data_IF_929780080128
#
_entry.id   IF_929780080128
#
_cell.length_a   1.000
_cell.length_b   1.000
_cell.length_c   1.000
_cell.angle_alpha   90.00
_cell.angle_beta   90.00
_cell.angle_gamma   90.00
#
_symmetry.space_group_name_H-M   'P 1'
#
loop_
_entity.id
_entity.type
_entity.pdbx_description
1 polymer ?
#
# COMPACT_ATOMS: atom_id res chain seq x y z
N UNK A 1 -22.93 -15.06 22.53
CA UNK A 1 -23.29 -14.50 21.54
C UNK A 1 -23.33 -12.61 21.67
N UNK A 2 -24.10 -12.27 22.72
CA UNK A 2 -24.29 -10.83 22.50
C UNK A 2 -23.02 -9.69 22.80
N UNK A 3 -21.74 -9.89 22.97
CA UNK A 3 -20.33 -9.54 22.40
C UNK A 3 -19.79 -9.14 21.34
N UNK A 4 -20.59 -9.80 20.30
CA UNK A 4 -20.13 -9.68 18.96
C UNK A 4 -20.85 -8.86 18.00
N UNK A 5 -21.92 -8.53 18.35
CA UNK A 5 -22.75 -7.69 16.99
C UNK A 5 -22.24 -6.74 16.70
N UNK A 6 -22.01 -6.12 18.19
CA UNK A 6 -21.72 -3.83 18.07
C UNK A 6 -20.49 -3.89 17.38
N UNK A 7 -19.22 -5.08 17.35
CA UNK A 7 -17.75 -4.88 16.31
C UNK A 7 -18.51 -5.08 14.94
N UNK A 8 -19.79 -6.50 14.84
CA UNK A 8 -19.91 -6.55 13.71
C UNK A 8 -20.70 -5.74 12.65
N UNK A 9 -21.54 -4.64 13.83
CA UNK A 9 -22.34 -3.11 13.47
C UNK A 9 -21.05 -2.44 13.24
N UNK A 10 -20.11 -2.25 13.77
CA UNK A 10 -19.07 -1.17 13.21
C UNK A 10 -17.89 -1.46 12.38
N UNK A 11 -17.94 -2.57 12.30
CA UNK A 11 -17.23 -3.34 10.44
C UNK A 11 -18.17 -2.79 9.15
N UNK A 12 -19.81 -3.09 9.66
CA UNK A 12 -20.65 -3.06 8.31
C UNK A 12 -20.59 -1.41 8.15
N UNK A 13 -20.48 -0.86 9.06
CA UNK A 13 -20.94 0.62 9.00
C UNK A 13 -19.25 1.06 8.34
N UNK A 14 -18.50 0.41 9.17
CA UNK A 14 -17.46 1.11 8.41
C UNK A 14 -16.70 0.73 6.68
N UNK A 15 -17.48 -0.18 6.43
CA UNK A 15 -17.58 -0.81 4.89
C UNK A 15 -18.33 -0.12 4.44
N UNK A 16 -19.65 0.23 4.53
CA UNK A 16 -20.68 1.01 3.91
C UNK A 16 -20.08 2.63 3.66
N UNK A 17 -19.30 3.16 4.74
CA UNK A 17 -19.23 4.66 4.64
C UNK A 17 -17.69 4.62 3.45
N UNK A 18 -16.47 3.25 3.22
CA UNK A 18 -16.60 3.58 2.72
C UNK A 18 -16.64 3.22 0.77
N UNK A 19 -17.46 2.38 0.81
CA UNK A 19 -18.29 2.07 -0.24
C UNK A 19 -18.87 3.54 -0.99
N UNK A 20 -19.71 4.07 0.19
CA UNK A 20 -20.28 5.26 -0.12
C UNK A 20 -19.72 6.55 -0.61
N UNK A 21 -18.31 6.30 0.02
CA UNK A 21 -17.14 7.62 -0.61
C UNK A 21 -16.86 7.03 -1.94
N UNK A 22 -16.99 5.84 -2.59
CA UNK A 22 -15.89 5.30 -3.64
C UNK A 22 -16.80 5.69 -5.12
N UNK A 23 -18.35 6.28 -4.74
CA UNK A 23 -19.10 6.68 -6.03
C UNK A 23 -19.03 7.42 -6.14
N UNK A 24 -18.15 8.58 -5.82
CA UNK A 24 -17.70 9.76 -6.46
C UNK A 24 -16.56 9.97 -7.09
N UNK A 25 -16.04 10.81 -8.00
CA UNK A 25 -15.10 11.22 -8.47
C UNK A 25 -13.43 10.78 -7.66
N UNK A 26 -12.78 10.71 -8.72
CA UNK A 26 -11.12 9.95 -8.16
C UNK A 26 -10.85 11.19 -9.14
N UNK A 27 -8.85 11.60 -8.42
CA UNK A 27 -7.43 11.87 -8.85
C UNK A 27 -7.70 12.11 -10.21
N UNK A 28 -7.91 13.18 -10.74
CA UNK A 28 -7.33 13.44 -12.28
C UNK A 28 -8.58 13.02 -13.00
N UNK A 29 -9.60 12.64 -13.10
CA UNK A 29 -10.94 12.52 -13.57
C UNK A 29 -10.77 13.58 -15.10
N UNK A 30 -11.09 12.99 -16.10
CA UNK A 30 -11.57 14.10 -17.55
C UNK A 30 -9.68 14.94 -17.52
N UNK A 31 -8.57 14.93 -16.84
CA UNK A 31 -7.75 15.56 -16.42
C UNK A 31 -6.56 15.59 -17.85
N UNK A 32 -6.35 15.13 -18.72
CA UNK A 32 -5.26 15.05 -19.68
C UNK A 32 -4.41 15.96 -19.71
N UNK A 33 -2.97 15.92 -20.09
CA UNK A 33 -2.37 14.82 -20.47
C UNK A 33 -2.05 13.66 -19.24
N UNK A 34 -1.58 13.79 -18.12
CA UNK A 34 -0.82 13.17 -16.95
C UNK A 34 -2.53 12.68 -16.17
N UNK A 35 -3.26 12.76 -16.15
CA UNK A 35 -4.47 12.79 -15.34
C UNK A 35 -4.16 12.64 -13.85
N UNK A 36 -4.41 11.58 -12.91
CA UNK A 36 -3.97 11.99 -11.58
C UNK A 36 -3.50 10.31 -11.34
N UNK A 37 -3.68 9.76 -9.74
CA UNK A 37 -3.14 9.04 -9.05
C UNK A 37 -4.04 7.40 -9.72
N UNK A 38 -5.33 7.68 -9.85
CA UNK A 38 -5.98 6.86 -10.81
C UNK A 38 -5.52 6.21 -12.07
N UNK A 39 -5.05 6.73 -12.87
CA UNK A 39 -4.01 7.03 -13.63
C UNK A 39 -2.45 6.18 -13.68
N UNK A 40 -2.21 6.45 -12.16
CA UNK A 40 -0.46 6.08 -11.80
C UNK A 40 -0.87 4.49 -11.59
N UNK A 41 -2.08 4.34 -11.39
CA UNK A 41 -1.79 2.91 -10.40
C UNK A 41 -2.67 2.12 -11.72
N UNK A 42 -3.56 2.72 -12.91
CA UNK A 42 -3.67 1.67 -13.84
C UNK A 42 -2.55 1.55 -14.76
N UNK A 43 -1.43 2.24 -14.80
CA UNK A 43 -0.15 2.55 -15.44
C UNK A 43 0.81 1.26 -14.85
N UNK A 44 0.72 1.76 -13.86
CA UNK A 44 1.59 0.10 -13.25
C UNK A 44 1.01 -1.40 -13.40
N UNK A 45 -0.44 -1.35 -13.36
CA UNK A 45 -0.85 -2.53 -13.77
C UNK A 45 -0.47 -2.93 -15.44
N UNK A 46 -0.23 -1.86 -15.88
CA UNK A 46 -0.18 -1.97 -17.26
C UNK A 46 1.17 -2.26 -17.57
N UNK A 47 2.10 -1.65 -16.76
CA UNK A 47 3.53 -2.20 -17.10
C UNK A 47 4.37 -3.46 -16.22
N UNK A 48 3.53 -3.65 -14.98
CA UNK A 48 3.74 -4.79 -14.55
C UNK A 48 3.46 -6.24 -15.64
N UNK A 49 2.14 -6.32 -16.05
CA UNK A 49 1.51 -7.31 -16.62
C UNK A 49 2.60 -7.39 -18.11
N UNK A 50 3.05 -6.51 -18.43
CA UNK A 50 3.17 -6.52 -20.22
C UNK A 50 4.32 -6.73 -20.35
N UNK A 51 5.45 -5.99 -19.06
CA UNK A 51 7.03 -5.94 -18.96
C UNK A 51 7.43 -6.95 -18.56
N UNK A 52 8.82 -7.62 -18.97
CA UNK A 52 9.60 -7.99 -17.77
C UNK A 52 9.78 -7.73 -16.66
N UNK A 53 9.93 -8.16 -15.45
CA UNK A 53 10.38 -8.10 -13.87
C UNK A 53 11.51 -6.50 -14.13
N UNK A 54 12.62 -7.13 -15.17
CA UNK A 54 13.63 -6.50 -15.13
C UNK A 54 13.50 -4.75 -15.22
N UNK A 55 12.21 -4.57 -16.27
CA UNK A 55 12.28 -3.22 -16.72
C UNK A 55 10.90 -2.41 -15.88
N UNK A 56 10.12 -3.32 -15.21
CA UNK A 56 9.60 -2.10 -14.37
C UNK A 56 9.87 -0.70 -12.93
N UNK A 57 11.25 -0.91 -13.54
CA UNK A 57 12.07 0.82 -12.31
C UNK A 57 12.89 0.80 -13.55
N UNK A 58 12.98 0.53 -15.00
CA UNK A 58 14.10 1.10 -15.95
C UNK A 58 13.09 1.86 -17.27
N UNK A 59 13.69 3.16 -17.45
CA UNK A 59 12.95 3.91 -18.70
C UNK A 59 13.69 3.08 -19.55
N UNK A 60 12.78 2.73 -20.88
CA UNK A 60 12.91 2.12 -21.78
C UNK A 60 12.05 2.64 -22.68
N UNK A 61 11.82 2.06 -24.36
CA UNK A 61 10.87 2.29 -25.41
C UNK A 61 9.49 2.06 -24.81
N UNK A 62 9.26 1.05 -23.61
CA UNK A 62 8.08 0.74 -23.36
C UNK A 62 7.46 1.27 -22.12
N UNK A 63 8.78 2.05 -20.99
CA UNK A 63 8.11 2.05 -19.83
C UNK A 63 8.64 3.72 -19.49
N UNK A 64 8.09 4.62 -20.13
CA UNK A 64 8.17 6.21 -19.78
C UNK A 64 8.17 6.66 -18.34
N UNK A 65 9.43 6.34 -17.57
CA UNK A 65 9.45 6.83 -16.13
C UNK A 65 8.63 8.26 -15.84
N UNK A 66 8.55 9.05 -16.80
CA UNK A 66 8.21 10.40 -16.22
C UNK A 66 6.28 10.27 -16.92
N UNK A 67 5.90 9.43 -17.44
CA UNK A 67 4.34 9.16 -17.25
C UNK A 67 4.54 8.07 -16.42
N UNK A 68 4.08 8.40 -14.69
CA UNK A 68 3.71 7.95 -13.62
C UNK A 68 4.79 6.71 -13.49
N UNK A 69 5.75 6.26 -13.49
CA UNK A 69 6.90 5.29 -13.02
C UNK A 69 6.97 4.80 -12.01
N UNK A 70 6.90 3.87 -11.54
CA UNK A 70 6.88 3.00 -10.46
C UNK A 70 7.69 3.54 -8.87
N UNK A 71 7.17 3.91 -8.36
CA UNK A 71 7.77 5.00 -7.23
C UNK A 71 7.67 3.97 -6.14
N UNK A 72 6.84 2.98 -5.49
CA UNK A 72 6.94 2.00 -5.01
C UNK A 72 7.72 0.73 -4.73
N UNK A 73 7.97 -0.42 -3.35
CA UNK A 73 8.81 -0.76 -3.61
C UNK A 73 8.32 -2.40 -4.20
N UNK A 74 8.90 -3.62 -4.06
CA UNK A 74 8.41 -4.75 -5.15
C UNK A 74 6.70 -5.10 -5.27
N UNK A 75 6.41 -5.72 -3.48
CA UNK A 75 5.23 -5.96 -3.11
C UNK A 75 4.02 -4.97 -3.69
N UNK A 76 4.19 -3.59 -3.91
CA UNK A 76 3.24 -3.51 -4.51
C UNK A 76 3.24 -3.20 -6.19
N UNK A 77 4.15 -3.60 -6.45
CA UNK A 77 4.46 -3.99 -8.61
C UNK A 77 3.62 -5.55 -8.38
N UNK A 78 4.21 -6.59 -7.00
CA UNK A 78 3.34 -7.91 -7.32
C UNK A 78 1.96 -7.89 -6.97
N UNK A 79 1.38 -6.55 -6.42
CA UNK A 79 0.09 -6.48 -6.06
C UNK A 79 -0.57 -6.10 -6.98
N UNK A 80 -0.08 -5.24 -7.96
CA UNK A 80 -0.56 -4.79 -9.20
C UNK A 80 -0.66 -5.53 -10.32
N UNK A 81 0.41 -6.45 -10.30
CA UNK A 81 0.22 -7.96 -11.29
C UNK A 81 -0.29 -8.44 -10.68
N UNK A 82 -1.05 -8.78 -9.75
CA UNK A 82 -2.01 -9.77 -9.33
C UNK A 82 -3.17 -9.21 -9.75
N UNK A 83 -3.65 -7.98 -9.65
CA UNK A 83 -5.04 -7.07 -10.01
C UNK A 83 -4.90 -6.96 -11.44
N UNK A 84 -3.91 -6.88 -12.07
CA UNK A 84 -3.79 -6.71 -13.61
C UNK A 84 -4.03 -8.15 -14.60
N UNK A 85 -3.83 -9.27 -13.90
CA UNK A 85 -4.05 -10.68 -14.10
C UNK A 85 -6.10 -10.92 -14.23
N UNK A 86 -6.18 -10.15 -13.29
CA UNK A 86 -7.84 -10.40 -13.31
C UNK A 86 -9.00 -9.36 -14.11
N UNK A 87 -8.35 -8.18 -14.68
CA UNK A 87 -8.98 -7.27 -15.35
C UNK A 87 -9.14 -8.03 -17.16
N UNK A 88 -10.25 -6.58 -17.40
CA UNK A 88 -10.07 -7.04 -18.99
C UNK A 88 -8.62 -6.62 -19.68
N UNK A 89 -7.90 -7.18 -20.65
CA UNK A 89 -6.67 -7.11 -21.58
C UNK A 89 -6.77 -5.52 -21.85
N UNK A 90 -7.76 -4.98 -22.55
CA UNK A 90 -7.68 -4.02 -22.72
C UNK A 90 -7.89 -2.64 -22.44
N UNK A 91 -7.95 -2.62 -20.65
CA UNK A 91 -7.79 -1.71 -19.93
C UNK A 91 -6.31 -1.17 -19.61
N UNK A 92 -5.52 -2.05 -20.14
CA UNK A 92 -4.33 -2.00 -19.44
C UNK A 92 -3.28 -2.55 -20.65
N UNK A 93 -3.71 -2.64 -21.92
CA UNK A 93 -3.25 -2.59 -22.98
C UNK A 93 -1.83 -2.16 -23.30
N UNK A 94 -0.52 -2.56 -23.73
CA UNK A 94 0.69 -1.53 -23.66
C UNK A 94 0.41 -0.43 -24.61
N UNK A 95 0.61 0.87 -24.64
CA UNK A 95 0.85 2.28 -25.16
C UNK A 95 -0.44 2.90 -25.76
N UNK A 96 -1.79 1.88 -25.62
CA UNK A 96 -3.10 2.04 -26.47
C UNK A 96 -3.92 2.44 -24.96
N UNK A 97 -3.87 2.17 -24.17
CA UNK A 97 -4.33 2.07 -22.92
C UNK A 97 -4.80 3.39 -21.98
N UNK A 98 -3.67 4.50 -22.16
CA UNK A 98 -2.49 5.02 -21.52
C UNK A 98 -4.39 6.00 -21.58
N UNK A 99 -4.39 6.72 -20.16
CA UNK A 99 -5.87 7.75 -20.10
C UNK A 99 -6.90 6.95 -20.13
N UNK A 100 -7.38 5.92 -20.07
CA UNK A 100 -8.30 5.40 -19.94
C UNK A 100 -9.50 5.01 -18.97
N UNK A 101 -10.51 5.73 -19.12
CA UNK A 101 -11.39 6.25 -18.72
C UNK A 101 -13.03 5.16 -18.95
N UNK A 102 -13.62 4.05 -17.79
CA UNK A 102 -14.10 3.33 -18.13
C UNK A 102 -14.84 3.34 -16.91
N UNK A 103 -16.55 3.62 -16.76
CA UNK A 103 -17.08 2.96 -15.52
C UNK A 103 -16.83 1.46 -14.81
N UNK A 104 -16.49 0.71 -15.57
CA UNK A 104 -16.32 -0.27 -15.67
C UNK A 104 -15.40 -0.67 -14.82
N UNK A 105 -14.24 -0.09 -15.43
CA UNK A 105 -12.71 -0.13 -14.54
C UNK A 105 -12.89 0.70 -13.48
N UNK A 106 -13.31 1.54 -13.13
CA UNK A 106 -13.61 2.30 -12.15
C UNK A 106 -14.10 1.34 -11.11
N UNK A 107 -15.35 1.00 -11.77
CA UNK A 107 -15.76 0.10 -10.35
C UNK A 107 -14.95 -1.16 -9.87
N UNK A 108 -13.73 -1.82 -11.09
CA UNK A 108 -12.93 -2.72 -11.00
C UNK A 108 -11.80 -2.05 -9.72
N UNK A 109 -11.36 -1.08 -10.00
CA UNK A 109 -10.48 -0.41 -9.11
C UNK A 109 -10.60 -0.38 -7.54
N UNK A 110 -12.13 0.40 -7.47
CA UNK A 110 -12.86 0.56 -6.37
C UNK A 110 -12.95 -0.67 -5.78
N UNK A 111 -13.41 -1.76 -5.88
CA UNK A 111 -13.54 -3.17 -5.82
C UNK A 111 -12.21 -3.80 -5.19
N UNK A 112 -10.87 -3.73 -5.67
CA UNK A 112 -9.32 -4.14 -5.22
C UNK A 112 -8.97 -3.38 -3.83
N UNK A 113 -9.84 -1.84 -3.69
CA UNK A 113 -9.41 -1.57 -2.44
C UNK A 113 -10.01 -1.91 -1.80
N UNK A 114 -11.44 -1.65 -1.97
CA UNK A 114 -12.36 -2.08 -0.67
C UNK A 114 -11.88 -3.83 -0.30
N UNK A 115 -10.96 -4.87 -1.62
CA UNK A 115 -11.17 -6.36 -0.86
C UNK A 115 -9.81 -5.98 -0.43
N UNK A 116 -8.75 -5.59 -0.71
CA UNK A 116 -7.71 -5.02 0.03
C UNK A 116 -7.76 -4.80 1.32
N UNK A 117 -8.49 -3.67 1.42
CA UNK A 117 -8.74 -3.17 3.03
C UNK A 117 -9.68 -4.80 3.88
N UNK A 118 -10.26 -5.35 3.36
CA UNK A 118 -11.50 -6.56 3.86
C UNK A 118 -10.45 -7.68 4.29
N UNK A 119 -9.46 -7.75 3.57
CA UNK A 119 -8.08 -8.85 3.93
C UNK A 119 -7.21 -8.33 4.73
N UNK A 120 -6.81 -7.35 4.66
CA UNK A 120 -5.50 -7.04 5.38
C UNK A 120 -5.87 -5.79 6.44
N UNK A 121 -6.47 -4.96 6.60
CA UNK A 121 -6.76 -3.82 7.29
C UNK A 121 -7.96 -3.93 8.55
N UNK A 122 -8.78 -4.43 7.70
CA UNK A 122 -9.96 -4.52 8.96
C UNK A 122 -9.90 -5.46 9.68
N UNK A 123 -9.27 -6.95 9.24
CA UNK A 123 -9.13 -7.77 10.63
C UNK A 123 -8.32 -7.05 11.36
N UNK A 124 -7.21 -6.73 10.82
CA UNK A 124 -6.24 -6.20 11.68
C UNK A 124 -6.36 -5.10 12.93
N UNK A 125 -7.67 -4.62 12.53
CA UNK A 125 -8.08 -3.36 13.35
C UNK A 125 -9.16 -3.91 14.52
N UNK A 126 -9.80 -4.74 14.05
CA UNK A 126 -10.90 -5.76 14.79
C UNK A 126 -10.18 -6.83 15.60
N UNK A 127 -9.56 -7.68 15.59
CA UNK A 127 -8.37 -8.45 16.35
C UNK A 127 -7.60 -7.17 17.80
N UNK A 128 -6.97 -6.02 16.81
CA UNK A 128 -5.97 -5.04 17.69
C UNK A 128 -7.45 -4.60 18.87
N UNK A 129 -8.59 -3.83 18.63
CA UNK A 129 -9.38 -3.81 19.38
C UNK A 129 -9.60 -4.78 20.09
N UNK A 130 -10.03 -6.31 19.95
CA UNK A 130 -10.65 -7.14 20.56
C UNK A 130 -9.55 -7.38 21.84
N UNK A 131 -7.92 -7.03 21.53
CA UNK A 131 -7.18 -7.50 22.19
C UNK A 131 -6.45 -6.72 23.66
N UNK A 132 -7.20 -5.05 23.19
CA UNK A 132 -7.33 -4.26 24.44
C UNK A 132 -7.78 -5.28 25.37
N UNK A 133 -7.22 -5.05 26.75
CA UNK A 133 -7.55 -5.50 27.89
C UNK A 133 -8.36 -4.64 28.79
N UNK A 134 -9.24 -4.85 29.50
CA UNK A 134 -9.77 -4.14 30.52
C UNK A 134 -11.07 -3.40 30.09
N UNK A 135 -11.06 -2.94 29.03
CA UNK A 135 -12.15 -2.46 27.80
C UNK A 135 -13.43 -2.85 27.77
N UNK A 136 -15.35 -2.71 28.01
CA UNK A 136 -16.33 -3.39 27.90
C UNK A 136 -16.19 -3.63 26.53
N UNK A 137 -17.03 -4.56 25.96
CA UNK A 137 -17.46 -4.84 24.14
C UNK A 137 -17.91 -3.52 23.58
N UNK A 138 -18.90 -3.00 24.35
CA UNK A 138 -18.99 -1.65 23.97
C UNK A 138 -18.71 -0.34 23.26
N UNK A 139 -17.33 -0.64 24.39
CA UNK A 139 -15.84 0.79 24.28
C UNK A 139 -15.18 -0.04 23.32
N UNK A 140 -14.61 -1.07 23.47
CA UNK A 140 -13.69 -2.06 21.86
C UNK A 140 -14.45 -1.76 20.76
N UNK A 141 -15.84 -1.59 20.58
CA UNK A 141 -16.51 -1.66 19.40
C UNK A 141 -16.47 -0.02 18.85
N UNK A 142 -16.49 0.50 19.50
CA UNK A 142 -16.27 1.88 20.10
C UNK A 142 -14.79 3.03 19.37
N UNK A 143 -14.33 1.79 19.84
CA UNK A 143 -12.78 1.91 19.42
C UNK A 143 -12.25 1.47 17.87
N UNK A 144 -12.90 0.38 17.52
CA UNK A 144 -12.79 0.01 16.48
C UNK A 144 -13.49 0.98 15.31
N UNK A 145 -14.48 1.13 15.91
CA UNK A 145 -15.84 2.22 14.99
C UNK A 145 -15.12 3.32 14.34
N UNK A 146 -13.95 4.14 15.50
CA UNK A 146 -13.41 5.25 15.18
C UNK A 146 -12.47 4.96 14.35
N UNK A 147 -11.63 4.58 14.55
CA UNK A 147 -9.87 3.61 13.79
C UNK A 147 -10.77 3.72 12.19
N UNK A 148 -11.96 2.72 12.60
CA UNK A 148 -12.47 2.59 10.94
C UNK A 148 -13.31 3.77 10.42
N UNK A 149 -13.54 4.53 10.92
CA UNK A 149 -14.20 5.65 10.32
C UNK A 149 -13.08 6.80 10.85
N UNK A 150 -11.49 6.97 10.34
CA UNK A 150 -10.83 8.10 10.43
C UNK A 150 -11.20 8.60 9.01
N UNK A 151 -11.76 9.67 9.05
CA UNK A 151 -12.08 10.82 7.30
C UNK A 151 -10.26 10.63 6.66
N UNK A 152 -9.16 10.61 7.06
CA UNK A 152 -8.16 10.76 6.33
C UNK A 152 -8.38 9.94 5.67
N UNK A 153 -7.83 8.87 6.08
CA UNK A 153 -7.53 7.09 5.65
C UNK A 153 -8.53 7.08 4.48
N UNK A 154 -9.85 7.41 4.78
CA UNK A 154 -11.19 6.93 4.18
C UNK A 154 -10.94 7.67 2.92
N UNK A 155 -10.84 8.77 2.92
CA UNK A 155 -11.02 10.17 1.57
C UNK A 155 -9.92 10.18 1.01
N UNK A 156 -8.57 9.67 1.41
CA UNK A 156 -7.38 9.62 0.53
C UNK A 156 -7.79 8.22 0.05
N UNK A 157 -8.19 6.87 0.40
CA UNK A 157 -7.83 5.64 -0.33
C UNK A 157 -9.49 5.59 -1.28
N UNK A 158 -10.25 5.50 -0.93
CA UNK A 158 -11.60 5.48 -1.55
C UNK A 158 -12.19 6.46 -2.11
N UNK A 159 -12.08 8.22 -1.88
CA UNK A 159 -11.95 9.33 -2.74
C UNK A 159 -11.20 9.66 -3.28
N UNK A 160 -10.39 9.89 -2.95
CA UNK A 160 -9.01 10.84 -4.08
C UNK A 160 -8.29 9.48 -4.77
N UNK A 161 -8.29 8.37 -4.09
CA UNK A 161 -8.14 7.40 -5.02
C UNK A 161 -6.33 7.77 -5.33
N UNK A 162 -5.54 8.43 -4.22
CA UNK A 162 -4.46 9.01 -4.38
C UNK A 162 -3.14 7.92 -4.52
N UNK A 163 -3.61 7.10 -3.68
CA UNK A 163 -2.46 5.80 -3.26
C UNK A 163 -3.11 4.72 -2.69
N UNK A 164 -4.00 3.59 -3.57
CA UNK A 164 -4.96 3.02 -3.98
C UNK A 164 -4.49 2.10 -2.80
N UNK A 165 -3.97 1.58 -1.68
CA UNK A 165 -3.53 0.98 -0.97
C UNK A 165 -2.23 1.21 0.02
N UNK A 166 -2.96 2.68 0.73
CA UNK A 166 -2.22 2.76 2.34
C UNK A 166 -2.75 2.12 3.50
N UNK A 167 -4.01 2.04 3.04
CA UNK A 167 -4.79 0.80 4.47
C UNK A 167 -4.17 -0.31 4.53
N UNK A 168 -3.58 -1.23 3.09
CA UNK A 168 -2.73 -2.56 2.97
C UNK A 168 -1.69 -2.48 3.98
N UNK A 169 -0.73 -1.12 3.75
CA UNK A 169 0.52 -1.33 4.51
C UNK A 169 0.44 -0.62 5.51
N UNK A 170 -0.21 0.14 6.19
CA UNK A 170 -0.92 0.11 7.53
C UNK A 170 -1.86 -1.20 8.37
N UNK A 171 -1.94 -1.69 7.70
CA UNK A 171 -2.91 -2.92 7.94
C UNK A 171 -1.74 -4.13 8.38
N UNK A 172 -0.39 -4.03 7.36
CA UNK A 172 0.49 -4.74 7.55
C UNK A 172 1.40 -4.45 9.22
N UNK A 173 1.33 -3.40 9.16
CA UNK A 173 2.03 -2.43 10.17
C UNK A 173 1.71 -2.82 11.34
N UNK A 174 0.29 -2.72 11.50
CA UNK A 174 -0.87 -3.39 12.94
C UNK A 174 -0.55 -4.66 13.28
N UNK A 175 -0.65 -5.10 12.17
CA UNK A 175 -0.07 -6.95 12.03
C UNK A 175 1.16 -7.41 12.45
N UNK A 176 2.12 -6.62 12.36
CA UNK A 176 3.04 -6.55 12.91
C UNK A 176 3.17 -6.35 14.68
N UNK A 177 2.73 -5.14 14.79
CA UNK A 177 2.48 -4.25 16.24
C UNK A 177 1.57 -5.66 17.02
N UNK A 178 0.52 -6.51 16.57
CA UNK A 178 -0.15 -7.18 17.03
C UNK A 178 0.92 -8.88 17.21
N UNK A 179 1.65 -9.24 16.20
CA UNK A 179 2.40 -10.13 16.32
C UNK A 179 3.63 -10.02 17.56
N UNK A 180 4.07 -8.59 17.07
CA UNK A 180 5.07 -8.92 18.15
C UNK A 180 4.69 -8.22 20.23
N UNK A 181 3.49 -7.79 19.76
CA UNK A 181 2.36 -7.90 21.35
C UNK A 181 2.64 -8.58 21.88
N UNK A 182 2.07 -10.25 21.27
CA UNK A 182 2.05 -11.19 21.73
C UNK A 182 2.67 -12.38 21.83
N UNK A 183 4.11 -12.15 21.68
CA UNK A 183 5.49 -12.97 20.99
C UNK A 183 5.85 -13.34 20.30
N UNK A 184 4.66 -13.75 19.14
CA UNK A 184 5.01 -13.85 17.98
C UNK A 184 5.90 -13.22 17.08
N UNK A 185 6.93 -12.73 17.28
CA UNK A 185 8.37 -12.23 17.22
C UNK A 185 7.98 -12.20 15.69
N UNK A 186 8.15 -13.43 15.03
CA UNK A 186 8.28 -14.08 13.84
C UNK A 186 7.97 -13.16 12.64
N UNK A 187 6.00 -13.62 12.98
CA UNK A 187 5.25 -13.40 12.11
C UNK A 187 4.84 -11.75 12.57
N UNK A 188 5.06 -11.48 13.44
CA UNK A 188 5.56 -9.76 13.50
C UNK A 188 6.33 -9.32 12.48
N UNK A 189 7.24 -9.32 12.57
CA UNK A 189 8.43 -9.04 12.01
C UNK A 189 8.34 -9.35 10.59
N UNK A 190 7.93 -10.68 10.23
CA UNK A 190 7.54 -10.51 8.72
C UNK A 190 6.69 -9.50 8.29
N UNK A 191 5.23 -9.22 8.94
CA UNK A 191 4.49 -8.55 8.72
C UNK A 191 4.73 -6.71 8.48
N UNK A 192 6.12 -6.57 9.51
CA UNK A 192 6.22 -5.61 9.52
C UNK A 192 7.45 -5.27 8.32
N UNK A 193 8.09 -6.37 8.04
CA UNK A 193 8.84 -6.84 6.80
C UNK A 193 7.74 -6.18 5.09
N UNK A 194 6.84 -6.68 5.38
CA UNK A 194 6.06 -6.80 4.14
C UNK A 194 5.06 -5.72 4.56
N UNK A 195 4.65 -4.56 5.34
CA UNK A 195 4.69 -3.39 5.77
C UNK A 195 5.39 -2.41 4.56
N UNK A 196 6.95 -2.29 5.06
CA UNK A 196 8.04 -1.83 4.34
C UNK A 196 8.00 -1.99 2.76
N UNK A 197 8.07 -3.22 2.38
CA UNK A 197 7.94 -3.67 0.94
C UNK A 197 6.60 -2.91 0.06
N UNK A 198 5.92 -2.81 1.43
CA UNK A 198 4.52 -2.41 0.45
C UNK A 198 4.63 -0.62 0.26
N UNK A 199 4.76 -0.17 1.28
CA UNK A 199 5.17 1.42 1.14
C UNK A 199 6.44 1.63 1.91
N UNK A 200 7.21 2.50 1.17
CA UNK A 200 8.52 3.16 2.48
C UNK A 200 8.28 3.74 3.29
N UNK A 201 7.36 4.59 3.21
CA UNK A 201 7.14 5.59 4.43
C UNK A 201 6.72 4.89 5.90
N UNK A 202 6.47 3.37 5.72
CA UNK A 202 6.33 2.76 6.91
C UNK A 202 7.79 2.47 7.98
N UNK A 203 8.90 3.37 6.98
CA UNK A 203 10.11 3.46 7.52
C UNK A 203 10.29 4.66 9.15
N UNK A 204 8.92 5.15 9.17
CA UNK A 204 8.77 5.87 10.12
C UNK A 204 8.52 5.08 11.41
N UNK A 205 8.00 3.96 11.49
CA UNK A 205 7.95 2.76 12.20
C UNK A 205 9.19 2.36 12.84
N UNK A 206 10.19 2.25 11.63
CA UNK A 206 11.13 1.19 11.77
C UNK A 206 12.03 1.24 12.99
N UNK A 207 12.36 2.32 13.41
CA UNK A 207 13.04 2.67 15.23
C UNK A 207 12.14 2.30 15.77
N UNK A 208 10.96 2.05 16.27
CA UNK A 208 10.49 1.12 17.56
C UNK A 208 11.03 -0.11 17.60
N UNK A 209 10.12 -0.85 15.83
CA UNK A 209 10.41 -2.01 16.06
C UNK A 209 11.64 -2.83 16.18
N UNK A 210 12.72 -2.01 15.88
CA UNK A 210 13.71 -1.91 15.60
C UNK A 210 14.25 -2.09 17.21
N UNK A 211 13.94 -1.35 18.30
CA UNK A 211 14.61 -1.24 19.75
C UNK A 211 13.78 -2.09 20.13
N UNK A 212 12.68 -2.18 19.96
CA UNK A 212 11.69 -3.65 20.72
C UNK A 212 12.22 -4.82 20.61
N UNK A 213 12.23 -5.37 19.23
CA UNK A 213 12.93 -6.40 18.68
C UNK A 213 14.56 -6.97 19.38
N UNK A 214 15.35 -5.81 19.18
CA UNK A 214 17.14 -5.84 19.46
C UNK A 214 16.97 -6.40 20.96
N UNK A 215 16.06 -5.59 21.95
CA UNK A 215 16.02 -6.16 23.10
C UNK A 215 15.60 -7.75 23.72
N UNK A 216 14.89 -8.14 22.19
CA UNK A 216 14.55 -9.28 22.68
C UNK A 216 15.75 -10.23 21.71
N UNK A 217 16.32 -9.79 21.07
CA UNK A 217 17.66 -10.17 20.56
C UNK A 217 18.93 -10.83 21.10
N UNK A 218 18.79 -12.41 21.24
CA UNK A 218 20.73 -12.86 21.75
C UNK A 218 21.61 -13.52 21.19
N UNK A 219 22.81 -12.79 21.61
CA UNK A 219 23.86 -13.49 20.66
C UNK A 219 24.23 -14.13 19.89
N UNK A 220 23.32 -15.47 19.86
CA UNK A 220 23.19 -16.90 18.78
C UNK A 220 22.47 -16.11 17.08
N UNK A 221 22.43 -17.01 16.58
CA UNK A 221 22.07 -16.78 15.20
C UNK A 221 20.44 -16.81 15.55
N UNK A 222 19.64 -15.27 15.12
CA UNK A 222 18.73 -15.33 15.71
C UNK A 222 17.61 -15.77 14.91
N UNK A 223 16.66 -16.61 14.79
CA UNK A 223 15.49 -16.69 13.15
C UNK A 223 15.02 -15.55 12.76
N UNK A 224 14.81 -14.26 13.77
CA UNK A 224 14.31 -12.70 13.99
C UNK A 224 14.95 -12.56 12.39
N UNK A 225 16.58 -12.11 12.64
CA UNK A 225 17.53 -12.04 11.53
C UNK A 225 17.07 -12.36 10.64
N UNK A 226 17.06 -13.50 10.28
CA UNK A 226 16.76 -14.97 9.10
C UNK A 226 15.50 -14.48 8.49
N UNK A 227 14.79 -14.52 9.57
CA UNK A 227 13.23 -13.83 9.34
C UNK A 227 13.11 -12.85 8.16
N UNK A 228 13.81 -11.34 9.02
CA UNK A 228 14.01 -10.26 7.95
C UNK A 228 14.64 -10.26 6.76
N UNK A 229 16.04 -10.93 6.71
CA UNK A 229 16.61 -11.58 5.56
C UNK A 229 15.87 -11.65 4.20
N UNK A 230 15.40 -12.67 4.75
CA UNK A 230 14.58 -13.76 4.09
C UNK A 230 13.25 -13.30 3.46
N UNK A 231 12.61 -12.22 4.47
CA UNK A 231 11.64 -11.56 3.36
C UNK A 231 11.80 -10.34 2.35
N UNK A 232 13.22 -9.72 2.66
CA UNK A 232 13.48 -9.19 2.02
C UNK A 232 14.25 -9.60 0.70
N UNK A 233 14.82 -10.18 0.99
CA UNK A 233 15.47 -11.93 -0.39
C UNK A 233 14.23 -12.18 -0.69
N UNK A 234 13.10 -12.25 -0.52
CA UNK A 234 12.20 -12.74 -1.53
C UNK A 234 11.24 -11.53 -1.98
N UNK A 235 11.33 -10.44 -1.44
CA UNK A 235 10.70 -9.93 -2.06
C UNK A 235 11.48 -9.15 -3.44
N UNK A 236 12.67 -8.77 -2.94
CA UNK A 236 13.55 -8.18 -3.74
C UNK A 236 14.68 -9.15 -4.92
N UNK A 237 14.32 -10.55 -4.73
CA UNK A 237 15.00 -11.76 -5.40
C UNK A 237 14.97 -11.28 -7.30
N UNK A 238 14.11 -11.11 -7.76
CA UNK A 238 14.42 -10.68 -9.20
C UNK A 238 14.94 -9.47 -9.73
N UNK A 239 15.20 -8.79 -8.57
CA UNK A 239 16.02 -6.82 -8.54
C UNK A 239 17.59 -7.41 -8.18
N UNK A 240 17.96 -8.43 -7.33
CA UNK A 240 19.44 -8.77 -7.40
C UNK A 240 20.26 -9.11 -8.06
N UNK A 241 19.67 -9.75 -9.37
CA UNK A 241 20.35 -10.46 -10.80
C UNK A 241 21.56 -9.10 -10.78
N UNK A 242 21.30 -8.26 -10.93
CA UNK A 242 22.24 -7.05 -11.47
C UNK A 242 22.12 -5.57 -10.30
N UNK A 243 23.36 -5.59 -9.76
CA UNK A 243 23.59 -5.13 -9.07
C UNK A 243 22.90 -2.63 -9.41
N UNK A 244 23.14 -3.27 -10.32
CA UNK A 244 22.57 -1.65 -10.89
C UNK A 244 20.97 -1.61 -11.24
N UNK A 245 20.45 -2.99 -11.67
CA UNK A 245 19.03 -2.92 -11.25
C UNK A 245 18.40 -2.72 -10.03
N UNK A 246 18.68 -3.23 -8.59
CA UNK A 246 18.67 -2.96 -7.01
C UNK A 246 19.15 -1.94 -6.97
N UNK A 247 20.31 -0.91 -7.22
CA UNK A 247 20.37 0.53 -7.22
C UNK A 247 19.26 1.77 -7.68
N UNK A 248 19.17 0.75 -9.02
CA UNK A 248 17.81 1.76 -9.77
C UNK A 248 16.70 1.58 -8.70
N UNK A 249 16.21 0.57 -8.19
CA UNK A 249 14.40 0.06 -7.65
C UNK A 249 15.08 1.56 -6.19
N UNK A 250 16.30 1.11 -5.61
CA UNK A 250 16.41 2.13 -4.24
C UNK A 250 16.70 3.75 -4.57
N UNK A 251 17.24 3.88 -5.61
CA UNK A 251 16.71 5.92 -6.27
C UNK A 251 15.59 6.06 -6.50
N UNK A 252 15.07 5.30 -7.31
CA UNK A 252 13.28 5.46 -7.24
C UNK A 252 12.49 5.59 -5.73
N UNK A 253 12.79 4.75 -4.64
CA UNK A 253 12.12 4.52 -3.77
C UNK A 253 12.49 5.61 -2.49
N UNK A 254 13.81 5.90 -3.02
CA UNK A 254 14.28 7.78 -2.05
C UNK A 254 15.06 8.59 -3.26
N UNK A 255 13.92 9.18 -3.77
CA UNK A 255 14.39 10.15 -4.69
C UNK A 255 15.20 10.94 -3.90
N UNK A 256 16.73 10.70 -4.33
CA UNK A 256 18.01 12.03 -3.65
C UNK A 256 17.86 13.38 -4.10
N UNK A 257 16.99 13.54 -5.51
CA UNK A 257 17.11 14.97 -6.57
C UNK A 257 16.07 15.79 -6.38
N UNK A 258 14.87 15.32 -5.36
CA UNK A 258 14.00 16.99 -5.50
C UNK A 258 14.82 17.79 -4.68
N UNK A 259 14.37 18.90 -5.37
CA UNK A 259 14.66 20.55 -5.00
C UNK A 259 14.47 20.49 -3.19
N UNK A 260 14.95 20.95 -2.19
CA UNK A 260 14.42 21.40 -1.05
C UNK A 260 13.66 21.60 -0.43
N UNK A 261 12.47 22.54 -1.68
CA UNK A 261 11.40 22.84 -1.39
C UNK A 261 10.05 22.89 -2.86
N UNK A 262 10.39 22.35 -3.42
CA UNK A 262 9.40 21.56 -4.40
C UNK A 262 7.90 21.31 -4.22
N UNK A 263 8.02 21.09 -2.77
CA UNK A 263 6.53 20.68 -2.00
C UNK A 263 5.66 21.51 -2.65
N UNK A 264 5.35 22.79 -3.43
CA UNK A 264 4.25 23.39 -3.72
C UNK A 264 3.76 22.85 -4.89
N UNK A 265 2.23 22.57 -5.13
CA UNK A 265 2.18 22.13 -6.85
C UNK A 265 2.40 23.47 -8.20
N UNK A 266 2.80 22.93 -8.97
CA UNK A 266 3.01 23.55 -10.23
C UNK A 266 2.69 25.38 -10.56
N UNK A 267 3.37 26.04 -9.59
CA UNK A 267 2.94 27.41 -10.13
C UNK A 267 4.11 27.73 -10.92
N UNK A 268 4.05 28.38 -12.22
CA UNK A 268 5.35 28.49 -13.06
C UNK A 268 5.91 29.80 -12.47
N UNK A 269 7.28 29.80 -11.98
CA UNK A 269 8.50 30.38 -11.88
C UNK A 269 7.81 31.60 -13.09
N UNK A 270 7.68 32.87 -12.75
CA UNK A 270 7.65 33.96 -13.46
C UNK A 270 8.83 34.05 -14.32
N UNK A 271 9.38 33.89 -15.24
CA UNK A 271 10.28 34.67 -16.07
C UNK A 271 10.78 36.05 -15.96
N UNK A 272 11.63 36.43 -15.08
CA UNK A 272 12.28 38.18 -15.42
C UNK A 272 13.15 38.00 -16.44
#
# INVERSE_FOLDING_TARGET
MEKWYWMAVAVLVGLTVRWAVSLHSYSGAGKPPLFGDYEAQRHWQEVTLNLPVRQWYLNSSDNDLQYWGLDYPPLTAYHSLLCACRIDPAWVALHTSRGHESPAHKLFMRATVFLADLVIYIPAVVLYCCCIKEISAKKKAASALCILLYPGLILIDHGHFQHTYNAVSLGFALWGILGVSYDWDLLGSLAFCLALNYKQMELYHSLPFFCFLLGKLTFKLNPLACTVLASFALCWLPFFTEREQALQVLRRLFPTDRGLFEARGALPRPSV
#
